data_IF_078351530572
#
_entry.id   IF_078351530572
#
_cell.length_a   1.000
_cell.length_b   1.000
_cell.length_c   1.000
_cell.angle_alpha   90.00
_cell.angle_beta   90.00
_cell.angle_gamma   90.00
#
_symmetry.space_group_name_H-M   'P 1'
#
loop_
_entity.id
_entity.type
_entity.pdbx_description
1 polymer ?
#
# COMPACT_ATOMS: atom_id res chain seq x y z
N UNK A 1 -17.42 -11.11 2.88
CA UNK A 1 -17.59 -9.99 2.76
C UNK A 1 -15.87 -9.26 3.03
N UNK A 2 -15.09 -9.54 3.71
CA UNK A 2 -13.56 -9.28 3.75
C UNK A 2 -12.94 -9.88 2.62
N UNK A 3 -12.81 -11.19 1.99
CA UNK A 3 -12.08 -11.50 1.42
C UNK A 3 -12.43 -11.62 -0.13
N UNK A 4 -13.86 -10.71 -0.64
CA UNK A 4 -14.06 -9.89 -1.58
C UNK A 4 -13.63 -8.92 -2.01
N UNK A 5 -13.42 -8.08 -0.24
CA UNK A 5 -12.56 -6.54 -0.64
C UNK A 5 -11.09 -6.55 -0.77
N UNK A 6 -10.27 -7.85 -0.34
CA UNK A 6 -9.34 -8.24 -0.79
C UNK A 6 -9.09 -8.29 -2.04
N UNK A 7 -9.55 -9.37 -2.65
CA UNK A 7 -10.02 -9.29 -4.29
C UNK A 7 -10.06 -8.19 -5.12
N UNK A 8 -10.56 -7.42 -4.69
CA UNK A 8 -11.14 -5.88 -5.07
C UNK A 8 -9.70 -5.30 -5.01
N UNK A 9 -9.58 -5.01 -4.15
CA UNK A 9 -8.22 -3.94 -4.01
C UNK A 9 -7.16 -4.51 -4.62
N UNK A 10 -6.86 -6.15 -4.89
CA UNK A 10 -5.75 -7.02 -5.45
C UNK A 10 -5.83 -6.44 -7.10
N UNK A 11 -6.87 -7.11 -7.48
CA UNK A 11 -7.82 -6.53 -8.99
C UNK A 11 -7.62 -5.05 -9.38
N UNK A 12 -7.73 -3.95 -8.63
CA UNK A 12 -7.86 -2.41 -8.18
C UNK A 12 -5.71 -1.89 -8.27
N UNK A 13 -5.17 -2.94 -8.06
CA UNK A 13 -3.78 -2.72 -7.63
C UNK A 13 -2.81 -3.48 -9.06
N UNK A 14 -3.28 -4.57 -9.57
CA UNK A 14 -3.33 -5.02 -10.75
C UNK A 14 -3.83 -4.16 -11.84
N UNK A 15 -5.14 -3.68 -12.02
CA UNK A 15 -4.96 -3.00 -12.90
C UNK A 15 -4.30 -1.43 -12.86
N UNK A 16 -3.93 -0.57 -11.82
CA UNK A 16 -3.24 0.77 -11.99
C UNK A 16 -2.02 0.53 -12.03
N UNK A 17 -1.19 -0.81 -11.54
CA UNK A 17 -0.02 -1.06 -12.19
C UNK A 17 0.24 -1.47 -13.80
N UNK A 18 -1.04 -1.57 -13.95
CA UNK A 18 -0.87 -2.48 -15.97
C UNK A 18 -1.24 -0.81 -16.55
N UNK A 19 -1.98 -0.20 -16.01
CA UNK A 19 -2.26 1.32 -16.60
C UNK A 19 -0.81 2.10 -16.36
N UNK A 20 0.05 1.80 -15.91
CA UNK A 20 1.01 3.19 -15.29
C UNK A 20 2.08 2.55 -16.01
N UNK A 21 1.86 1.16 -16.01
CA UNK A 21 3.23 0.26 -17.01
C UNK A 21 3.12 0.48 -18.50
N UNK A 22 1.61 0.87 -19.06
CA UNK A 22 1.10 0.62 -20.37
C UNK A 22 1.74 2.27 -21.07
N UNK A 23 2.17 2.22 -22.29
CA UNK A 23 3.21 3.21 -23.12
C UNK A 23 1.70 4.53 -22.84
N UNK A 24 1.24 4.95 -22.03
CA UNK A 24 0.72 6.42 -22.67
C UNK A 24 1.00 7.20 -23.74
N UNK A 25 0.61 6.65 -25.08
CA UNK A 25 1.26 6.93 -26.69
C UNK A 25 0.57 8.32 -26.73
N UNK A 26 0.93 9.47 -25.45
CA UNK A 26 1.31 11.14 -25.86
C UNK A 26 1.95 11.74 -25.25
N UNK A 27 3.01 12.58 -25.98
CA UNK A 27 4.20 12.48 -24.89
C UNK A 27 3.81 14.06 -24.36
N UNK A 28 2.80 14.41 -23.52
CA UNK A 28 2.91 16.46 -22.79
C UNK A 28 2.26 16.36 -21.31
N UNK A 29 2.08 15.15 -21.11
CA UNK A 29 1.24 14.91 -19.88
C UNK A 29 1.72 14.62 -18.83
N UNK A 30 3.04 15.66 -18.40
CA UNK A 30 3.65 15.01 -17.54
C UNK A 30 2.48 15.72 -16.09
N UNK A 31 1.48 16.11 -16.28
CA UNK A 31 0.75 16.39 -14.74
C UNK A 31 -0.12 15.07 -14.58
N UNK A 32 -0.48 14.15 -15.74
CA UNK A 32 -1.47 13.30 -15.92
C UNK A 32 -0.46 12.01 -15.23
N UNK A 33 0.71 12.08 -15.35
CA UNK A 33 1.85 10.97 -15.13
C UNK A 33 1.89 11.20 -13.78
N UNK A 34 2.16 12.03 -12.89
CA UNK A 34 2.06 12.69 -11.35
C UNK A 34 0.87 12.35 -10.32
N UNK A 35 -0.42 13.05 -11.59
CA UNK A 35 -1.55 12.75 -10.78
C UNK A 35 -1.78 10.88 -10.65
N UNK A 36 -1.44 9.82 -11.41
CA UNK A 36 -1.33 8.66 -11.56
C UNK A 36 -0.30 8.09 -10.82
N UNK A 37 0.50 8.58 -11.10
CA UNK A 37 1.30 8.44 -9.34
C UNK A 37 1.27 8.33 -8.33
N UNK A 38 0.69 9.61 -8.04
CA UNK A 38 -0.18 9.69 -6.58
C UNK A 38 -1.33 8.90 -6.14
N UNK A 39 -2.04 8.58 -7.26
CA UNK A 39 -3.06 7.49 -7.29
C UNK A 39 -2.82 6.01 -6.85
N UNK A 40 -1.94 5.31 -7.76
CA UNK A 40 -1.12 4.25 -7.74
C UNK A 40 -0.57 4.10 -6.35
N UNK A 41 -0.24 5.21 -5.39
CA UNK A 41 0.47 5.09 -3.99
C UNK A 41 -0.56 5.18 -3.17
N UNK A 42 -1.89 6.12 -3.07
CA UNK A 42 -3.14 5.80 -2.38
C UNK A 42 -3.72 4.60 -2.88
N UNK A 43 -4.32 3.97 -3.98
CA UNK A 43 -4.44 2.57 -3.98
C UNK A 43 -3.77 1.50 -3.27
N UNK A 44 -2.40 1.00 -3.83
CA UNK A 44 -1.11 0.85 -2.54
C UNK A 44 -1.70 1.12 -1.05
N UNK A 45 -1.39 1.99 -0.38
CA UNK A 45 -1.81 2.20 0.85
C UNK A 45 -3.04 1.21 1.23
N UNK A 46 -4.12 1.80 0.56
CA UNK A 46 -5.46 1.06 0.98
C UNK A 46 -5.58 -0.44 0.88
N UNK A 47 -4.98 -0.94 -0.13
CA UNK A 47 -5.18 -2.22 -0.41
C UNK A 47 -4.07 -3.01 0.56
N UNK A 48 -3.27 -2.71 0.73
CA UNK A 48 -2.56 -3.14 2.15
C UNK A 48 -2.65 -3.26 3.60
N UNK A 49 -3.36 -1.88 3.57
CA UNK A 49 -3.89 -1.76 5.10
C UNK A 49 -4.75 -2.56 5.02
N UNK A 50 -6.11 -3.34 3.99
CA UNK A 50 -7.49 -4.05 4.41
C UNK A 50 -6.37 -5.42 4.48
N UNK A 51 -5.35 -5.63 3.56
CA UNK A 51 -4.61 -6.95 3.88
C UNK A 51 -4.15 -6.62 5.37
N UNK A 52 -3.55 -5.68 5.97
CA UNK A 52 -2.94 -5.76 7.26
C UNK A 52 -4.13 -5.90 8.47
N UNK A 53 -5.42 -5.08 7.87
CA UNK A 53 -6.79 -5.50 8.94
C UNK A 53 -7.12 -6.29 8.68
N UNK A 54 -7.42 -7.19 8.02
CA UNK A 54 -7.11 -8.91 7.79
C UNK A 54 -6.25 -9.52 9.02
N UNK A 55 -4.90 -9.05 8.54
CA UNK A 55 -4.17 -10.22 9.68
C UNK A 55 -3.79 -9.45 10.65
N UNK A 56 -4.52 -8.39 11.48
CA UNK A 56 -4.87 -8.12 12.82
C UNK A 56 -5.66 -8.85 13.58
N UNK A 57 -6.98 -9.10 12.97
CA UNK A 57 -7.99 -10.08 13.43
C UNK A 57 -7.12 -11.60 13.29
N UNK A 58 -6.46 -11.79 13.02
CA UNK A 58 -5.30 -12.94 13.15
C UNK A 58 -4.47 -13.09 14.11
N UNK A 59 -4.20 -12.04 15.03
CA UNK A 59 -3.12 -11.64 15.93
C UNK A 59 -1.82 -11.40 15.10
N UNK A 60 -1.70 -11.44 13.75
CA UNK A 60 -0.64 -11.44 13.56
C UNK A 60 0.10 -9.87 13.07
N UNK A 61 -0.51 -8.53 14.07
CA UNK A 61 -0.52 -7.27 14.03
C UNK A 61 0.08 -7.15 15.10
N UNK A 62 0.81 -6.75 16.23
CA UNK A 62 0.95 -5.97 17.36
C UNK A 62 1.36 -4.53 17.49
N UNK A 63 0.20 -4.13 17.89
CA UNK A 63 0.60 -3.02 18.66
C UNK A 63 1.32 -2.45 20.16
N UNK A 64 1.99 -1.57 20.29
CA UNK A 64 2.99 -1.75 21.31
C UNK A 64 2.20 -0.77 22.09
N UNK A 65 1.28 0.15 22.29
CA UNK A 65 1.18 1.25 23.03
C UNK A 65 -0.57 1.26 23.13
N UNK A 66 -1.11 0.26 22.57
CA UNK A 66 -2.94 0.14 22.98
C UNK A 66 -3.48 -0.78 23.54
N UNK A 67 -3.94 -0.14 24.71
CA UNK A 67 -4.80 -0.73 26.05
C UNK A 67 -5.67 -1.80 25.37
N UNK A 68 -5.74 -2.94 25.87
CA UNK A 68 -6.52 -4.24 25.37
C UNK A 68 -7.85 -3.75 24.97
N UNK A 69 -8.74 -3.06 25.52
CA UNK A 69 -9.99 -3.24 25.93
C UNK A 69 -11.36 -2.30 25.16
N UNK A 70 -10.94 -1.60 24.53
CA UNK A 70 -12.03 -1.18 23.43
C UNK A 70 -11.67 -0.45 22.33
N UNK A 71 -10.76 -1.11 21.10
CA UNK A 71 -10.59 -0.80 20.03
C UNK A 71 -11.67 -1.07 18.71
N UNK A 72 -12.45 0.11 18.42
CA UNK A 72 -13.53 0.22 18.09
C UNK A 72 -12.87 -0.38 16.43
N UNK A 73 -13.78 -1.21 15.53
CA UNK A 73 -13.51 -1.72 13.87
C UNK A 73 -12.93 -0.43 13.22
N UNK A 74 -12.87 1.00 13.24
CA UNK A 74 -12.99 2.11 12.67
C UNK A 74 -11.30 2.42 13.59
N UNK A 75 -11.07 2.35 14.52
CA UNK A 75 -9.66 2.48 14.96
C UNK A 75 -8.11 0.98 14.29
N UNK A 76 -9.25 0.36 14.28
CA UNK A 76 -8.10 -1.03 13.64
C UNK A 76 -7.65 -0.73 12.52
N UNK A 77 -8.86 -0.28 11.90
CA UNK A 77 -8.79 0.47 10.04
C UNK A 77 -8.12 1.26 9.70
N UNK A 78 -8.55 2.35 10.72
CA UNK A 78 -7.06 3.34 11.01
C UNK A 78 -5.47 3.01 11.30
N UNK A 79 -5.35 2.11 12.12
CA UNK A 79 -4.37 1.84 12.48
C UNK A 79 -3.32 0.78 11.60
N UNK A 80 -4.34 0.24 10.62
CA UNK A 80 -3.87 -0.52 9.82
C UNK A 80 -3.37 -0.23 8.55
N UNK A 81 -3.86 1.18 7.82
CA UNK A 81 -4.19 2.15 6.75
C UNK A 81 -3.02 2.64 7.15
N UNK A 82 -2.83 3.19 8.80
CA UNK A 82 -1.37 4.11 8.66
C UNK A 82 -0.30 3.23 9.01
N UNK A 83 -0.21 2.29 9.60
CA UNK A 83 0.90 1.13 8.93
C UNK A 83 1.33 0.82 7.73
N UNK A 84 0.30 0.67 7.13
CA UNK A 84 0.49 0.27 5.20
C UNK A 84 1.16 1.65 4.85
N UNK A 85 0.73 2.92 4.96
CA UNK A 85 1.40 3.92 4.69
C UNK A 85 2.80 4.64 5.26
N UNK A 86 2.99 3.90 6.47
CA UNK A 86 4.11 4.25 7.18
C UNK A 86 5.13 3.17 6.93
N UNK A 87 4.88 1.89 5.95
CA UNK A 87 5.83 0.72 5.18
C UNK A 87 6.15 1.19 3.97
N UNK A 88 5.04 1.44 3.31
CA UNK A 88 4.97 1.92 1.89
C UNK A 88 6.29 3.28 1.58
N UNK A 89 5.92 4.15 2.72
CA UNK A 89 6.69 5.32 2.57
C UNK A 89 8.02 5.04 3.09
N UNK A 90 8.54 4.13 3.95
CA UNK A 90 9.69 3.38 4.75
C UNK A 90 9.57 4.49 5.43
N UNK A 91 9.11 5.09 5.90
CA UNK A 91 9.01 5.79 7.19
C UNK A 91 9.25 4.53 9.01
N UNK A 92 8.78 3.62 8.73
CA UNK A 92 8.68 2.80 9.29
C UNK A 92 8.69 3.13 11.25
N UNK A 93 8.12 3.27 12.07
CA UNK A 93 8.00 4.41 13.24
C UNK A 93 8.22 3.07 14.27
N UNK A 94 7.88 2.50 13.86
CA UNK A 94 8.07 0.70 14.45
C UNK A 94 6.79 0.83 15.75
N UNK A 95 5.87 1.33 15.68
CA UNK A 95 4.54 1.61 16.61
C UNK A 95 3.54 0.61 16.53
N UNK A 96 3.48 0.06 15.37
CA UNK A 96 2.77 -1.64 15.07
C UNK A 96 4.01 -2.32 14.35
N UNK A 97 4.15 -3.77 14.78
CA UNK A 97 5.17 -4.98 14.58
C UNK A 97 4.48 -5.93 14.26
N UNK A 98 4.93 -6.18 12.49
CA UNK A 98 3.96 -7.52 12.09
C UNK A 98 5.12 -8.76 13.19
N UNK A 99 3.82 -10.15 13.03
CA UNK A 99 4.39 -11.16 13.54
C UNK A 99 4.44 -11.99 12.61
N UNK A 100 5.02 -13.49 12.34
CA UNK A 100 4.78 -14.34 11.96
C UNK A 100 4.58 -14.23 10.18
N UNK A 101 4.03 -14.48 9.74
CA UNK A 101 3.97 -14.53 7.94
C UNK A 101 3.99 -12.82 7.74
N UNK A 102 3.37 -11.72 8.63
CA UNK A 102 2.76 -10.47 8.37
C UNK A 102 4.23 -9.88 7.59
N UNK A 103 5.35 -10.25 8.10
CA UNK A 103 6.91 -10.30 8.31
C UNK A 103 7.22 -9.82 6.55
N UNK A 104 6.91 -11.23 6.16
CA UNK A 104 7.19 -11.41 4.42
C UNK A 104 5.98 -10.77 3.84
N UNK A 105 4.80 -10.09 3.94
CA UNK A 105 3.98 -9.18 3.24
C UNK A 105 4.61 -7.85 3.54
N UNK A 106 5.14 -7.30 4.64
CA UNK A 106 5.59 -6.02 4.67
C UNK A 106 6.93 -5.73 3.78
N UNK A 107 7.74 -7.00 4.11
CA UNK A 107 8.74 -6.65 3.16
C UNK A 107 8.63 -6.49 1.54
N UNK A 108 7.37 -7.51 1.03
CA UNK A 108 7.12 -7.44 -0.43
C UNK A 108 6.67 -5.85 -0.57
N UNK A 109 5.57 -5.13 0.42
CA UNK A 109 5.13 -3.82 0.37
C UNK A 109 6.14 -2.88 0.01
N UNK A 110 6.94 -3.02 0.98
CA UNK A 110 8.53 -2.04 1.22
C UNK A 110 9.29 -2.49 0.08
N UNK A 111 9.18 -3.47 -0.75
CA UNK A 111 9.76 -3.31 -2.13
C UNK A 111 9.07 -2.48 -3.45
N UNK A 112 7.59 -2.88 -3.37
CA UNK A 112 6.69 -2.18 -4.09
C UNK A 112 7.40 -0.21 -3.63
N UNK A 113 7.26 -0.53 -2.79
CA UNK A 113 7.66 1.23 -2.25
C UNK A 113 8.82 1.88 -2.89
N UNK A 114 9.72 0.96 -2.81
CA UNK A 114 11.23 1.62 -3.94
C UNK A 114 10.96 1.07 -5.28
N UNK A 115 10.14 0.52 -5.83
CA UNK A 115 9.86 0.29 -6.89
C UNK A 115 8.82 1.43 -7.94
N UNK A 116 8.14 1.78 -7.23
CA UNK A 116 7.25 2.94 -7.59
C UNK A 116 7.98 3.94 -8.36
N UNK A 117 8.85 4.97 -7.14
CA UNK A 117 9.25 6.08 -7.75
C UNK A 117 10.46 5.52 -8.37
N UNK A 118 11.04 4.49 -8.72
CA UNK A 118 12.13 3.90 -10.08
C UNK A 118 11.19 3.87 -11.14
N UNK A 119 10.07 3.22 -11.16
CA UNK A 119 9.27 3.25 -12.33
C UNK A 119 8.87 4.39 -12.84
N UNK A 120 8.46 5.49 -12.17
CA UNK A 120 7.77 7.08 -12.67
C UNK A 120 9.31 7.72 -13.31
N UNK A 121 10.70 7.45 -12.58
CA UNK A 121 12.25 8.23 -13.60
C UNK A 121 12.39 7.39 -14.40
N UNK A 122 12.57 6.16 -14.23
CA UNK A 122 12.85 5.63 -15.91
C UNK A 122 11.26 5.88 -17.24
N UNK A 123 10.29 5.87 -16.49
CA UNK A 123 9.02 6.17 -17.31
C UNK A 123 9.48 7.79 -18.27
N UNK A 124 9.51 8.59 -17.15
CA UNK A 124 10.05 10.09 -17.28
C UNK A 124 11.37 10.64 -18.36
N UNK A 125 12.25 9.47 -17.89
CA UNK A 125 13.60 9.37 -18.56
C UNK A 125 13.62 9.35 -20.51
N UNK A 126 12.68 8.12 -20.65
CA UNK A 126 12.22 7.50 -21.72
C UNK A 126 11.63 7.98 -22.79
N UNK A 127 10.43 9.14 -22.05
CA UNK A 127 9.37 10.02 -22.71
C UNK A 127 9.92 11.30 -23.28
N UNK A 128 11.83 11.16 -22.88
CA UNK A 128 12.40 12.95 -23.72
C UNK A 128 13.08 12.68 -24.77
#
# INVERSE_FOLDING_TARGET
MLVILCTLAIAGMIISITIFLYPLETSRDSIKHFFLFLFVYAHTIVGFGIIYFCLSEWGLLQLIDHSPHTATIYHMLEDTIYFSAVTLLTIGYGDIVPLGLARWIVVVQALIGYLLPASFVVTSLHNR
#
